data_IF_299238066052
#
_entry.id   IF_299238066052
#
_cell.length_a   1.000
_cell.length_b   1.000
_cell.length_c   1.000
_cell.angle_alpha   90.00
_cell.angle_beta   90.00
_cell.angle_gamma   90.00
#
_symmetry.space_group_name_H-M   'P 1'
#
loop_
_entity.id
_entity.type
_entity.pdbx_description
1 polymer ?
#
# COMPACT_ATOMS: atom_id res chain seq x y z
N UNK A 1 -0.30 -28.69 23.79
CA UNK A 1 0.62 -27.87 23.46
C UNK A 1 0.70 -26.29 24.35
N UNK A 2 1.40 -25.85 24.71
CA UNK A 2 1.46 -24.73 25.55
C UNK A 2 0.68 -23.81 25.05
N UNK A 3 -0.28 -23.14 25.36
CA UNK A 3 -0.68 -21.78 24.49
C UNK A 3 0.47 -20.86 24.51
N UNK A 4 0.98 -20.84 23.35
CA UNK A 4 1.70 -19.58 23.22
C UNK A 4 1.63 -18.52 23.26
N UNK A 5 2.38 -17.96 24.97
CA UNK A 5 1.55 -16.50 25.56
C UNK A 5 1.76 -15.57 24.88
N UNK A 6 1.17 -15.04 24.33
CA UNK A 6 1.32 -13.72 23.57
C UNK A 6 2.30 -12.93 24.45
N UNK A 7 3.53 -12.55 23.83
CA UNK A 7 4.84 -11.39 24.09
C UNK A 7 4.04 -10.07 24.28
N UNK A 8 3.91 -9.54 25.61
CA UNK A 8 3.70 -8.16 25.67
C UNK A 8 3.63 -7.51 24.86
N UNK A 9 2.60 -7.06 23.90
CA UNK A 9 2.48 -5.78 22.57
C UNK A 9 2.98 -4.97 22.64
N UNK A 10 3.28 -4.27 24.04
CA UNK A 10 3.98 -2.86 24.54
C UNK A 10 5.02 -3.44 24.57
N UNK A 11 5.95 -4.05 24.80
CA UNK A 11 6.79 -4.64 25.16
C UNK A 11 7.76 -4.61 23.59
N UNK A 12 6.84 -5.91 23.02
CA UNK A 12 7.29 -5.56 21.10
C UNK A 12 7.26 -4.51 20.07
N UNK A 13 6.20 -3.68 20.32
CA UNK A 13 6.08 -2.60 19.74
C UNK A 13 7.49 -1.69 20.24
N UNK A 14 7.86 -1.19 21.82
CA UNK A 14 8.81 -0.91 22.13
C UNK A 14 10.40 -0.97 21.54
N UNK A 15 10.46 -2.28 21.58
CA UNK A 15 11.55 -2.86 20.46
C UNK A 15 11.65 -2.90 19.54
N UNK A 16 10.66 -3.18 18.27
CA UNK A 16 10.73 -3.15 16.91
C UNK A 16 10.09 -2.13 16.96
N UNK A 17 9.30 -0.85 17.15
CA UNK A 17 8.76 -0.01 15.71
C UNK A 17 9.00 1.38 17.01
N UNK A 18 9.22 1.29 18.02
CA UNK A 18 9.25 2.78 18.77
C UNK A 18 10.53 3.69 17.58
N UNK A 19 10.73 4.91 18.18
CA UNK A 19 11.62 5.70 18.14
C UNK A 19 13.24 5.06 18.65
N UNK A 20 13.31 4.74 19.39
CA UNK A 20 14.11 4.40 19.91
C UNK A 20 14.28 2.32 19.60
N UNK A 21 13.74 1.94 19.13
CA UNK A 21 13.65 0.33 18.67
C UNK A 21 14.74 0.15 17.62
N UNK A 22 14.57 -1.63 17.12
CA UNK A 22 15.44 -1.54 15.68
C UNK A 22 14.74 -1.12 14.86
N UNK A 23 13.63 -0.38 14.50
CA UNK A 23 13.14 0.42 13.19
C UNK A 23 13.26 1.57 13.63
N UNK A 24 13.83 2.94 13.84
CA UNK A 24 13.64 4.11 14.51
C UNK A 24 12.54 5.00 13.65
N UNK A 25 12.50 4.58 12.08
CA UNK A 25 11.70 5.37 11.52
C UNK A 25 10.37 4.38 10.47
N UNK A 26 10.15 3.49 11.37
CA UNK A 26 8.95 2.77 11.23
C UNK A 26 7.65 3.11 11.04
N UNK A 27 7.73 3.54 11.75
CA UNK A 27 6.42 4.21 12.03
C UNK A 27 6.24 6.06 10.75
N UNK A 28 6.97 6.78 10.55
CA UNK A 28 7.34 7.71 9.32
C UNK A 28 7.12 7.07 8.54
N UNK A 29 7.88 5.88 8.01
CA UNK A 29 8.28 5.06 6.88
C UNK A 29 6.34 4.30 6.78
N UNK A 30 5.97 3.84 7.68
CA UNK A 30 4.46 3.75 7.36
C UNK A 30 3.55 4.50 7.27
N UNK A 31 3.41 5.66 7.65
CA UNK A 31 2.46 7.07 7.31
C UNK A 31 2.65 7.40 5.75
N UNK A 32 4.26 7.40 5.41
CA UNK A 32 4.60 7.62 3.80
C UNK A 32 3.96 6.96 3.05
N UNK A 33 4.23 5.58 3.46
CA UNK A 33 3.44 4.47 2.44
C UNK A 33 2.37 4.22 2.60
N UNK A 34 1.00 4.44 3.46
CA UNK A 34 0.01 4.74 3.60
C UNK A 34 -0.75 5.84 2.87
N UNK A 35 0.16 7.06 2.90
CA UNK A 35 -0.68 8.24 2.34
C UNK A 35 -0.24 7.90 1.00
N UNK A 36 0.75 7.13 -0.10
CA UNK A 36 1.20 6.67 -1.51
C UNK A 36 -0.50 5.59 -1.42
N UNK A 37 -0.45 4.75 -1.06
CA UNK A 37 -1.73 4.00 -0.98
C UNK A 37 -2.76 4.47 -1.17
N UNK A 38 -2.97 5.36 -0.13
CA UNK A 38 -4.30 6.32 -0.89
C UNK A 38 -4.74 7.22 -1.68
N UNK A 39 -3.18 7.99 -2.07
CA UNK A 39 -3.18 8.59 -3.44
C UNK A 39 -3.50 7.80 -4.26
N UNK A 40 -2.72 6.29 -4.35
CA UNK A 40 -3.70 5.48 -5.36
C UNK A 40 -4.69 5.12 -5.87
N UNK A 41 -5.33 5.14 -4.58
CA UNK A 41 -6.68 4.61 -4.27
C UNK A 41 -7.30 5.80 -5.17
N UNK A 42 -7.29 7.38 -4.48
CA UNK A 42 -7.74 8.25 -5.18
C UNK A 42 -7.76 8.36 -6.68
N UNK A 43 -6.56 8.19 -7.23
CA UNK A 43 -6.53 7.62 -8.68
C UNK A 43 -6.75 6.75 -9.07
N UNK A 44 -7.19 5.83 -8.94
CA UNK A 44 -7.83 4.57 -9.17
C UNK A 44 -9.74 5.17 -9.41
N UNK A 45 -10.11 5.91 -8.24
CA UNK A 45 -11.29 5.89 -7.84
C UNK A 45 -12.30 6.18 -8.39
N UNK A 46 -12.37 6.27 -9.98
CA UNK A 46 -13.57 6.47 -11.55
C UNK A 46 -13.63 4.70 -11.56
N UNK A 47 -12.60 4.49 -11.87
CA UNK A 47 -12.29 2.83 -12.37
C UNK A 47 -13.18 2.00 -10.98
N UNK A 48 -13.14 2.01 -10.00
CA UNK A 48 -13.67 1.31 -8.96
C UNK A 48 -14.65 2.07 -8.77
N UNK A 49 -15.56 3.19 -8.94
CA UNK A 49 -17.16 3.18 -9.02
C UNK A 49 -17.56 2.96 -10.28
N UNK A 50 -17.27 3.05 -11.34
CA UNK A 50 -17.58 1.75 -13.02
C UNK A 50 -17.42 0.60 -12.52
N UNK A 51 -16.96 -0.10 -11.61
CA UNK A 51 -16.77 -1.74 -10.91
C UNK A 51 -17.65 -2.07 -10.24
N UNK A 52 -17.78 -0.96 -9.48
CA UNK A 52 -19.38 -1.01 -8.78
C UNK A 52 -20.63 -1.05 -9.64
N UNK A 53 -20.84 0.19 -10.54
CA UNK A 53 -21.87 0.73 -11.19
C UNK A 53 -22.33 -0.94 -12.44
N UNK A 54 -21.09 -1.26 -12.75
CA UNK A 54 -21.45 -2.54 -13.71
C UNK A 54 -21.15 -4.04 -13.08
N UNK A 55 -21.67 -3.61 -12.02
CA UNK A 55 -21.71 -5.21 -11.31
C UNK A 55 -20.49 -5.94 -11.13
N UNK A 56 -19.34 -5.45 -11.60
CA UNK A 56 -17.95 -6.51 -11.49
C UNK A 56 -17.79 -6.48 -10.05
N UNK A 57 -18.14 -5.62 -9.19
CA UNK A 57 -18.09 -5.65 -7.46
C UNK A 57 -19.33 -6.31 -7.26
N UNK A 58 -19.65 -6.88 -6.47
CA UNK A 58 -21.08 -7.79 -5.81
C UNK A 58 -21.56 -6.57 -5.24
N UNK A 59 -22.72 -6.19 -5.22
CA UNK A 59 -23.67 -5.48 -4.36
C UNK A 59 -23.17 -4.87 -3.24
N UNK A 60 -22.95 -6.06 -2.26
CA UNK A 60 -22.72 -5.68 -0.75
C UNK A 60 -21.13 -5.08 -0.62
N UNK A 61 -19.99 -5.88 -1.22
CA UNK A 61 -19.20 -4.97 -1.09
C UNK A 61 -19.02 -3.91 -1.81
N UNK A 62 -19.91 -3.44 -2.93
CA UNK A 62 -20.03 -2.18 -3.80
C UNK A 62 -20.18 -0.98 -2.48
N UNK A 63 -21.40 -1.61 -2.13
CA UNK A 63 -21.85 -0.34 -0.71
C UNK A 63 -21.21 0.01 0.14
N UNK A 64 -19.86 -0.97 0.67
CA UNK A 64 -19.11 -0.80 1.55
C UNK A 64 -17.77 -0.23 1.01
N UNK A 65 -17.66 -0.29 -0.16
CA UNK A 65 -16.82 0.32 -0.83
C UNK A 65 -16.77 1.92 -1.42
N UNK A 66 -18.42 2.44 -1.90
CA UNK A 66 -18.49 3.54 -2.02
C UNK A 66 -17.94 4.66 -1.29
N UNK A 67 -18.84 4.12 0.07
CA UNK A 67 -18.22 5.44 1.37
C UNK A 67 -16.50 5.76 1.65
N UNK A 68 -15.57 4.51 1.31
CA UNK A 68 -14.56 4.41 1.58
C UNK A 68 -13.94 5.89 0.35
N UNK A 69 -14.05 5.47 -1.03
CA UNK A 69 -13.77 6.28 -2.12
C UNK A 69 -14.38 7.53 -2.46
N UNK A 70 -15.41 7.94 -1.79
CA UNK A 70 -16.05 9.20 -1.36
C UNK A 70 -15.77 10.08 0.11
N UNK A 71 -14.64 9.71 0.96
CA UNK A 71 -13.57 10.04 1.80
C UNK A 71 -13.01 11.26 1.39
N UNK A 72 -13.16 12.32 2.41
CA UNK A 72 -11.91 13.50 1.67
C UNK A 72 -11.06 13.85 2.22
N UNK A 73 -10.64 12.74 2.87
CA UNK A 73 -9.19 12.10 3.11
C UNK A 73 -8.33 11.84 1.64
N UNK A 74 -9.39 10.94 0.85
CA UNK A 74 -8.65 10.72 -0.75
C UNK A 74 -8.02 12.04 -1.08
N UNK A 75 -8.77 13.03 -0.97
CA UNK A 75 -8.32 14.78 -1.90
C UNK A 75 -8.02 15.19 -0.92
N UNK A 76 -7.32 15.14 0.25
CA UNK A 76 -6.78 15.89 1.73
C UNK A 76 -5.18 16.19 0.74
N UNK A 77 -4.38 17.36 0.24
CA UNK A 77 -3.37 17.85 0.01
C UNK A 77 -2.24 17.12 0.66
N UNK A 78 -2.49 17.31 1.98
CA UNK A 78 -1.42 16.46 2.58
C UNK A 78 -1.19 15.03 2.60
N UNK A 79 -2.16 14.18 2.15
CA UNK A 79 -1.89 12.67 1.45
C UNK A 79 -1.48 12.84 0.07
N UNK A 80 -1.62 14.04 -0.60
CA UNK A 80 -1.05 14.17 -1.94
C UNK A 80 0.65 14.52 -1.61
N UNK A 81 1.16 14.69 -0.49
CA UNK A 81 2.59 15.24 -0.71
C UNK A 81 3.41 14.34 -0.58
N UNK A 82 3.47 12.89 0.14
CA UNK A 82 3.76 12.07 -0.37
C UNK A 82 4.02 11.39 -1.92
N UNK A 83 3.16 11.53 -2.78
CA UNK A 83 3.26 11.40 -4.27
C UNK A 83 4.02 12.29 -4.88
N UNK A 84 3.45 13.54 -4.69
CA UNK A 84 4.51 14.78 -4.99
C UNK A 84 5.69 14.47 -5.08
N UNK A 85 6.48 13.87 -3.83
CA UNK A 85 7.74 13.88 -3.50
C UNK A 85 8.34 12.82 -4.39
N UNK A 86 7.93 11.37 -4.09
CA UNK A 86 7.82 10.59 -5.16
C UNK A 86 8.22 10.66 -6.51
N UNK A 87 6.75 11.77 -7.09
CA UNK A 87 7.17 12.00 -8.41
C UNK A 87 8.29 12.96 -8.79
N UNK A 88 8.26 14.25 -7.86
CA UNK A 88 9.68 14.97 -8.24
C UNK A 88 11.18 14.35 -8.12
N UNK A 89 11.07 13.29 -7.52
CA UNK A 89 12.38 12.57 -6.93
C UNK A 89 12.28 11.25 -8.47
N UNK A 90 11.41 10.67 -8.78
CA UNK A 90 11.62 9.65 -10.04
C UNK A 90 11.97 10.68 -11.56
N UNK A 91 11.19 11.84 -11.41
CA UNK A 91 11.00 12.19 -12.76
C UNK A 91 12.54 13.61 -12.79
N UNK A 92 13.26 13.20 -11.88
CA UNK A 92 14.69 14.65 -11.36
C UNK A 92 15.54 14.46 -13.02
N UNK A 93 15.78 13.52 -13.39
CA UNK A 93 16.53 13.15 -14.09
C UNK A 93 16.46 11.77 -15.02
N UNK A 94 17.45 11.62 -15.92
CA UNK A 94 17.17 10.14 -17.27
C UNK A 94 17.49 9.29 -15.90
N UNK A 95 18.54 9.28 -15.32
CA UNK A 95 18.61 8.05 -14.44
C UNK A 95 17.41 7.93 -13.29
N UNK A 96 16.84 9.02 -12.86
CA UNK A 96 15.92 8.72 -12.01
C UNK A 96 14.30 8.07 -12.77
N UNK A 97 14.17 8.43 -14.44
CA UNK A 97 13.07 7.60 -14.85
C UNK A 97 13.86 6.47 -15.26
N UNK A 98 15.09 5.63 -15.66
CA UNK A 98 15.35 4.69 -16.06
C UNK A 98 15.35 3.48 -13.99
N UNK A 99 15.55 4.30 -13.20
CA UNK A 99 15.36 3.87 -12.02
C UNK A 99 13.97 3.24 -11.80
N UNK A 100 13.09 3.93 -12.12
CA UNK A 100 11.18 2.91 -12.50
C UNK A 100 11.60 2.01 -12.74
N UNK A 101 12.19 1.17 -13.70
CA UNK A 101 12.05 0.55 -14.17
C UNK A 101 13.08 -0.53 -13.45
N UNK A 102 13.61 -0.65 -12.53
CA UNK A 102 14.58 -1.05 -11.77
C UNK A 102 13.87 -1.50 -10.73
N UNK A 103 12.94 -0.58 -10.13
CA UNK A 103 12.12 -0.48 -9.14
C UNK A 103 10.78 -1.55 -9.45
N UNK A 104 10.64 -2.01 -10.38
CA UNK A 104 9.40 -2.76 -10.90
C UNK A 104 10.25 -4.03 -11.15
N UNK A 105 11.55 -4.41 -11.72
CA UNK A 105 12.06 -5.49 -11.58
C UNK A 105 11.91 -5.80 -10.63
N UNK A 106 12.71 -5.28 -9.47
CA UNK A 106 12.97 -5.60 -7.89
C UNK A 106 11.21 -5.73 -7.47
N UNK A 107 10.62 -5.37 -7.43
CA UNK A 107 9.06 -5.67 -7.21
C UNK A 107 9.00 -7.06 -7.31
N UNK A 108 9.11 -7.59 -8.65
CA UNK A 108 8.90 -8.96 -9.73
C UNK A 108 9.67 -9.80 -8.95
N UNK A 109 11.09 -9.77 -8.21
CA UNK A 109 12.04 -10.44 -7.48
C UNK A 109 11.64 -10.84 -5.78
N UNK A 110 11.01 -9.61 -5.28
CA UNK A 110 10.55 -9.81 -4.30
C UNK A 110 9.17 -10.49 -4.27
N UNK A 111 8.19 -10.28 -5.36
CA UNK A 111 7.27 -11.58 -5.06
C UNK A 111 7.74 -12.90 -5.09
N UNK A 112 9.00 -13.12 -5.82
CA UNK A 112 9.29 -14.70 -5.92
C UNK A 112 9.86 -14.79 -4.78
N UNK A 113 10.87 -13.77 -3.91
CA UNK A 113 11.20 -14.45 -2.80
C UNK A 113 10.06 -14.62 -1.49
N UNK A 114 9.23 -13.86 -1.78
CA UNK A 114 7.73 -14.49 -1.13
C UNK A 114 7.91 -15.76 -1.19
N UNK A 115 7.76 -16.90 -2.09
CA UNK A 115 7.61 -17.88 -2.35
C UNK A 115 8.71 -19.03 -1.24
N UNK A 116 9.73 -18.40 -0.86
CA UNK A 116 10.71 -19.16 -0.32
C UNK A 116 10.08 -18.83 1.26
N UNK A 117 9.34 -18.05 1.55
CA UNK A 117 8.73 -17.71 3.05
C UNK A 117 7.19 -19.15 3.07
N UNK A 118 8.40 -19.98 4.59
CA UNK A 118 7.74 -20.93 5.07
C UNK A 118 6.08 -21.18 5.54
N UNK A 119 6.25 -19.80 6.38
CA UNK A 119 4.78 -19.51 6.89
C UNK A 119 3.67 -19.17 6.28
N UNK A 120 2.70 -19.85 6.16
CA UNK A 120 1.70 -19.75 5.13
C UNK A 120 0.95 -18.35 4.99
N UNK A 121 0.45 -18.07 6.18
CA UNK A 121 0.34 -16.33 6.60
C UNK A 121 0.98 -15.65 6.36
N UNK A 122 2.28 -15.64 6.21
CA UNK A 122 3.47 -14.60 6.29
C UNK A 122 3.18 -14.56 5.02
N UNK A 123 3.51 -15.49 3.82
CA UNK A 123 3.74 -15.97 2.40
C UNK A 123 2.15 -15.00 2.03
N UNK A 124 1.17 -15.72 2.47
CA UNK A 124 -0.23 -14.53 2.23
C UNK A 124 0.09 -13.80 2.00
N UNK A 125 -0.16 -13.12 3.34
CA UNK A 125 0.33 -11.57 3.79
C UNK A 125 1.15 -10.48 3.22
N UNK A 126 2.65 -10.95 2.67
CA UNK A 126 3.41 -10.67 1.93
C UNK A 126 3.13 -10.38 0.67
N UNK A 127 2.82 -11.35 0.33
CA UNK A 127 2.59 -11.23 -1.26
C UNK A 127 1.40 -10.14 -1.49
N UNK A 128 0.29 -10.00 -0.73
CA UNK A 128 -0.85 -9.39 -0.79
C UNK A 128 -0.30 -7.49 -0.77
N UNK A 129 0.39 -7.69 0.50
CA UNK A 129 1.35 -6.26 0.76
C UNK A 129 2.38 -5.62 -0.74
N UNK A 130 3.12 -6.80 -0.34
CA UNK A 130 3.83 -6.33 -2.20
C UNK A 130 3.31 -6.18 -3.40
N UNK A 131 2.24 -6.67 -3.44
CA UNK A 131 1.68 -6.96 -5.03
C UNK A 131 0.90 -5.05 -4.58
N UNK A 132 -0.28 -4.73 -3.58
CA UNK A 132 -1.10 -3.34 -3.00
C UNK A 132 0.28 -2.38 -3.57
N UNK A 133 1.60 -2.52 -2.68
CA UNK A 133 2.13 -1.52 -2.82
C UNK A 133 2.84 -1.35 -4.15
N UNK A 134 3.23 -2.53 -4.86
CA UNK A 134 3.70 -2.57 -6.45
C UNK A 134 2.81 -1.75 -7.54
N UNK A 135 1.07 -2.24 -7.07
CA UNK A 135 0.40 -1.29 -7.81
C UNK A 135 -0.12 -0.05 -7.57
N UNK A 136 0.19 0.78 -6.23
CA UNK A 136 0.49 1.95 -5.43
C UNK A 136 1.43 2.47 -6.77
N UNK A 137 2.61 2.23 -6.66
CA UNK A 137 3.64 2.64 -7.75
C UNK A 137 3.68 2.76 -9.18
N UNK A 138 2.91 1.67 -9.63
CA UNK A 138 2.43 1.63 -11.33
C UNK A 138 1.31 2.68 -11.17
N UNK A 139 0.54 2.95 -10.65
CA UNK A 139 -0.79 3.84 -10.49
C UNK A 139 0.12 5.71 -11.00
N UNK A 140 0.90 5.65 -9.50
CA UNK A 140 1.76 6.61 -9.22
C UNK A 140 2.56 7.43 -10.38
N UNK A 141 3.69 6.11 -10.76
CA UNK A 141 4.97 6.71 -11.04
C UNK A 141 4.73 5.96 -12.63
N UNK A 142 4.62 4.67 -12.71
CA UNK A 142 4.65 3.91 -13.84
C UNK A 142 5.74 3.78 -14.32
N UNK A 143 6.04 3.96 -15.56
CA UNK A 143 7.14 3.53 -16.40
C UNK A 143 7.90 4.56 -16.54
N UNK A 144 7.58 5.82 -16.69
CA UNK A 144 7.61 7.43 -16.99
C UNK A 144 7.97 8.30 -16.53
N UNK A 145 7.09 8.27 -15.15
CA UNK A 145 6.79 9.15 -14.38
C UNK A 145 5.08 9.25 -14.48
N UNK A 146 4.66 8.91 -15.51
CA UNK A 146 3.36 9.84 -15.81
C UNK A 146 2.59 9.25 -14.71
N UNK A 147 2.75 7.91 -14.01
CA UNK A 147 1.71 6.91 -13.91
C UNK A 147 0.94 5.53 -15.11
N UNK A 148 0.14 5.29 -14.69
CA UNK A 148 -0.88 3.95 -15.58
C UNK A 148 -2.03 4.50 -15.42
N UNK A 149 -2.87 4.30 -16.51
CA UNK A 149 -4.28 4.23 -16.60
C UNK A 149 -4.52 3.39 -15.59
N UNK A 150 -5.12 3.42 -14.78
CA UNK A 150 -6.24 2.83 -13.76
C UNK A 150 -6.77 1.52 -14.79
N UNK A 151 -7.77 1.94 -15.82
CA UNK A 151 -8.27 1.15 -16.76
C UNK A 151 -7.36 -0.18 -16.79
N UNK A 152 -6.02 -0.20 -17.34
CA UNK A 152 -5.13 -1.06 -17.67
C UNK A 152 -4.81 -2.11 -16.03
N UNK A 153 -5.20 -1.60 -15.27
CA UNK A 153 -4.63 -2.17 -13.51
C UNK A 153 -5.53 -3.60 -14.08
N UNK A 154 -5.20 -5.06 -13.35
CA UNK A 154 -6.10 -6.28 -13.24
C UNK A 154 -6.49 -5.97 -12.28
N UNK A 155 -7.73 -6.61 -12.27
CA UNK A 155 -8.70 -6.69 -11.03
C UNK A 155 -8.03 -7.20 -9.70
N UNK A 156 -7.23 -8.25 -10.08
CA UNK A 156 -6.14 -8.32 -8.57
C UNK A 156 -5.33 -7.59 -7.61
N UNK A 157 -4.64 -6.64 -8.53
CA UNK A 157 -4.36 -5.37 -8.73
C UNK A 157 -4.89 -4.94 -7.77
N UNK A 158 -5.76 -4.49 -8.10
CA UNK A 158 -6.97 -3.49 -7.34
C UNK A 158 -7.76 -4.16 -6.02
N UNK A 159 -7.27 -5.51 -5.77
CA UNK A 159 -8.38 -5.82 -4.93
C UNK A 159 -6.63 -6.08 -3.96
N UNK A 160 -5.87 -6.45 -3.82
CA UNK A 160 -4.49 -6.27 -3.31
C UNK A 160 -4.11 -4.43 -3.13
N UNK A 161 -4.21 -3.36 -4.00
CA UNK A 161 -4.35 -2.48 -3.29
C UNK A 161 -5.11 -2.32 -2.28
N UNK A 162 -6.62 -2.57 -1.98
CA UNK A 162 -7.53 -1.95 -1.48
C UNK A 162 -6.93 -2.56 -0.44
N UNK A 163 -7.27 -4.82 -0.27
CA UNK A 163 -7.04 -4.95 1.03
C UNK A 163 -5.32 -4.06 1.70
N UNK A 164 -4.61 -3.96 1.15
CA UNK A 164 -2.82 -3.31 1.44
C UNK A 164 -3.55 -2.07 2.28
N UNK A 165 -4.28 -1.10 2.01
CA UNK A 165 -4.47 0.01 2.31
C UNK A 165 -5.31 -0.02 3.50
N UNK A 166 -6.23 -1.65 4.08
CA UNK A 166 -6.76 -1.66 5.27
C UNK A 166 -5.74 -2.21 6.12
N UNK A 167 -4.82 -2.84 5.93
CA UNK A 167 -3.80 -3.10 6.64
C UNK A 167 -2.94 -2.34 6.69
N UNK A 168 -2.72 -1.07 6.35
CA UNK A 168 -1.94 -0.10 6.75
C UNK A 168 -2.79 1.19 7.18
N UNK A 169 -4.27 0.78 7.55
CA UNK A 169 -5.12 1.92 8.33
C UNK A 169 -5.15 1.59 9.69
N UNK A 170 -5.04 -0.33 9.75
CA UNK A 170 -4.90 -1.16 10.80
C UNK A 170 -3.96 -0.72 11.78
N UNK A 171 -2.69 -0.94 10.97
CA UNK A 171 -1.10 -0.52 11.75
C UNK A 171 -1.17 0.56 12.17
N UNK A 172 -1.91 1.94 11.33
CA UNK A 172 -1.96 3.58 12.37
C UNK A 172 -2.36 3.06 13.36
N UNK A 173 -4.14 2.99 13.51
CA UNK A 173 -4.89 2.65 14.50
C UNK A 173 -4.02 1.98 15.60
N UNK A 174 -3.72 0.62 15.72
CA UNK A 174 -2.65 0.18 16.36
C UNK A 174 -1.51 0.80 16.81
N UNK A 175 -0.51 1.72 16.11
CA UNK A 175 0.26 2.48 16.52
C UNK A 175 -0.20 3.62 17.39
N UNK A 176 -1.15 4.32 16.93
CA UNK A 176 -2.07 5.21 17.90
C UNK A 176 -2.24 4.64 19.05
N UNK A 177 -2.82 3.45 19.07
CA UNK A 177 -2.93 2.93 20.60
C UNK A 177 -2.01 2.42 21.72
N UNK A 178 -0.86 2.69 21.10
CA UNK A 178 0.62 1.85 21.92
C UNK A 178 1.81 3.37 21.88
N UNK A 179 1.68 4.58 21.61
CA UNK A 179 1.86 5.64 21.58
C UNK A 179 1.12 6.72 22.87
#
# INVERSE_FOLDING_TARGET
TAEEQWTDPVKEFQRRLSHEGETPLAIENLYFSYMLLLTAVARARDRLLQDCDSGRIDAEAAAKLRPILECSLLDDPMVERASQKLHDHATKDSDSIQALWEARMRSRELLRIMNCVQCNKCRLHGKISMMGLSTALQLLVGRTGEGTDPARVHRVEVAALMTTVYKFARAVDLCREMI
#
